data_IF_268869349464
#
_entry.id   IF_268869349464
#
_cell.length_a   1.000
_cell.length_b   1.000
_cell.length_c   1.000
_cell.angle_alpha   90.00
_cell.angle_beta   90.00
_cell.angle_gamma   90.00
#
_symmetry.space_group_name_H-M   'P 1'
#
loop_
_entity.id
_entity.type
_entity.pdbx_description
1 polymer ?
#
# COMPACT_ATOMS: atom_id res chain seq x y z
N UNK A 1 15.82 -5.11 6.46
CA UNK A 1 14.35 -5.19 6.34
C UNK A 1 13.89 -6.07 5.29
N UNK A 2 12.80 -6.90 5.88
CA UNK A 2 12.86 -7.44 4.27
C UNK A 2 10.75 -6.98 4.32
N UNK A 3 10.45 -7.51 2.85
CA UNK A 3 9.06 -7.53 2.25
C UNK A 3 8.38 -8.18 3.06
N UNK A 4 6.72 -8.03 2.88
CA UNK A 4 5.95 -9.53 3.04
C UNK A 4 4.74 -8.98 2.11
N UNK A 5 3.99 -9.69 1.74
CA UNK A 5 2.89 -10.10 0.96
C UNK A 5 1.76 -10.93 0.94
N UNK A 6 0.79 -10.39 1.53
CA UNK A 6 -0.30 -11.50 1.29
C UNK A 6 -1.46 -11.36 0.18
N UNK A 7 -2.11 -12.11 -0.13
CA UNK A 7 -3.55 -11.52 -0.74
C UNK A 7 -4.56 -12.50 -1.10
N UNK A 8 -6.01 -11.89 -0.67
CA UNK A 8 -6.76 -13.13 -0.57
C UNK A 8 -7.85 -12.70 -1.17
N UNK A 9 -9.18 -13.52 -1.36
CA UNK A 9 -10.71 -12.76 -1.65
C UNK A 9 -11.25 -12.96 0.22
N UNK A 10 -11.97 -11.77 0.25
CA UNK A 10 -12.70 -11.98 1.43
C UNK A 10 -14.21 -12.21 1.35
N UNK A 11 -14.67 -12.58 2.41
CA UNK A 11 -16.01 -13.23 2.77
C UNK A 11 -16.91 -12.94 1.49
N UNK A 12 -17.19 -11.64 1.14
CA UNK A 12 -18.17 -11.36 0.53
C UNK A 12 -17.67 -11.14 -0.96
N UNK A 13 -16.17 -11.80 -1.40
CA UNK A 13 -16.30 -11.61 -2.60
C UNK A 13 -15.01 -10.15 -3.19
N UNK A 14 -14.59 -9.48 -2.24
CA UNK A 14 -13.67 -8.63 -3.17
C UNK A 14 -12.26 -9.21 -3.08
N UNK A 15 -11.49 -8.79 -3.91
CA UNK A 15 -9.64 -9.18 -4.27
C UNK A 15 -9.06 -7.99 -3.19
N UNK A 16 -8.37 -8.72 -2.33
CA UNK A 16 -7.71 -8.14 -1.40
C UNK A 16 -6.63 -8.29 -1.46
N UNK A 17 -5.25 -7.46 -1.37
CA UNK A 17 -3.85 -7.74 -1.43
C UNK A 17 -3.69 -6.61 -0.03
N UNK A 18 -2.21 -6.99 0.25
CA UNK A 18 -1.75 -6.32 1.76
C UNK A 18 -0.45 -6.38 1.69
N UNK A 19 0.62 -5.78 1.62
CA UNK A 19 2.10 -6.06 1.91
C UNK A 19 2.81 -4.95 2.85
N UNK A 20 3.70 -5.14 3.42
CA UNK A 20 4.59 -4.66 4.42
C UNK A 20 6.08 -4.47 4.83
N UNK A 21 6.46 -3.62 5.54
CA UNK A 21 7.73 -4.00 6.09
C UNK A 21 8.08 -4.32 6.98
N UNK A 22 8.95 -5.34 7.30
CA UNK A 22 9.20 -5.95 8.69
C UNK A 22 10.45 -6.64 8.66
N UNK A 23 11.50 -7.22 10.23
CA UNK A 23 12.68 -7.42 10.51
C UNK A 23 12.88 -8.61 9.43
N UNK A 24 14.10 -9.14 9.53
CA UNK A 24 14.42 -9.80 9.13
C UNK A 24 13.89 -11.34 8.99
N UNK A 25 13.78 -11.77 8.85
CA UNK A 25 12.97 -13.45 9.11
C UNK A 25 11.18 -13.34 9.30
N UNK A 26 10.98 -12.18 9.26
CA UNK A 26 9.79 -12.03 9.94
C UNK A 26 8.54 -12.32 9.03
N UNK A 27 8.95 -11.78 7.64
CA UNK A 27 8.23 -12.06 6.10
C UNK A 27 6.91 -12.94 6.49
N UNK A 28 7.50 -13.99 7.00
CA UNK A 28 6.24 -15.44 6.66
C UNK A 28 5.50 -14.85 7.96
N UNK A 29 5.46 -14.57 8.91
CA UNK A 29 4.74 -14.34 10.10
C UNK A 29 4.06 -12.83 10.20
N UNK A 30 4.12 -11.68 9.66
CA UNK A 30 3.53 -10.86 9.32
C UNK A 30 2.65 -11.14 8.10
N UNK A 31 3.16 -11.91 7.14
CA UNK A 31 1.80 -12.15 6.20
C UNK A 31 1.17 -13.18 6.58
N UNK A 32 1.28 -14.09 7.28
CA UNK A 32 0.14 -15.22 7.93
C UNK A 32 -0.76 -14.52 8.71
N UNK A 33 -0.40 -13.40 9.70
CA UNK A 33 -1.56 -12.48 10.07
C UNK A 33 -2.64 -11.89 9.28
N UNK A 34 -2.57 -12.12 8.55
CA UNK A 34 -3.40 -11.37 7.34
C UNK A 34 -4.57 -12.36 6.32
N UNK A 35 -3.97 -13.74 7.04
CA UNK A 35 -5.27 -14.72 6.94
C UNK A 35 -6.62 -14.10 7.49
N UNK A 36 -6.58 -13.22 7.81
CA UNK A 36 -8.19 -13.38 8.70
C UNK A 36 -9.08 -12.46 7.69
N UNK A 37 -8.05 -11.88 6.77
CA UNK A 37 -8.56 -11.05 5.75
C UNK A 37 -9.92 -12.21 5.09
N UNK A 38 -9.53 -13.15 4.94
CA UNK A 38 -10.84 -14.56 4.05
C UNK A 38 -12.13 -14.01 4.92
N UNK A 39 -11.98 -13.67 6.49
CA UNK A 39 -13.23 -13.38 7.36
C UNK A 39 -13.87 -12.52 7.11
N UNK A 40 -13.81 -11.37 6.75
CA UNK A 40 -13.90 -9.60 6.52
C UNK A 40 -15.11 -9.91 5.45
N UNK A 41 -16.12 -8.81 5.99
CA UNK A 41 -16.97 -8.63 4.60
C UNK A 41 -16.30 -6.63 5.08
N UNK A 42 -16.78 -6.39 3.78
CA UNK A 42 -16.44 -5.07 3.13
C UNK A 42 -17.99 -4.26 3.54
N UNK A 43 -18.54 -4.72 2.73
CA UNK A 43 -20.03 -4.54 2.63
C UNK A 43 -20.79 -3.87 1.54
N UNK A 44 -22.16 -3.99 1.39
CA UNK A 44 -22.39 -2.16 0.34
C UNK A 44 -22.12 -1.16 0.01
N UNK A 45 -21.51 -0.87 1.14
CA UNK A 45 -21.09 0.68 0.66
C UNK A 45 -19.86 0.92 0.82
N UNK A 46 -19.87 1.31 -0.72
CA UNK A 46 -18.11 1.27 -2.01
C UNK A 46 -18.35 2.85 -1.92
N UNK A 47 -18.39 3.87 -1.24
CA UNK A 47 -17.76 4.61 -1.03
C UNK A 47 -16.30 5.08 -0.90
N UNK A 48 -15.44 5.65 -1.46
CA UNK A 48 -14.11 5.73 -1.38
C UNK A 48 -13.56 5.99 0.24
N UNK A 49 -13.89 6.73 0.85
CA UNK A 49 -13.49 7.17 2.59
C UNK A 49 -14.14 5.64 3.07
N UNK A 50 -14.96 5.57 3.01
CA UNK A 50 -15.67 3.85 3.93
C UNK A 50 -14.54 2.94 3.32
N UNK A 51 -14.54 2.54 2.18
CA UNK A 51 -12.80 1.42 2.22
C UNK A 51 -11.94 2.13 2.40
N UNK A 52 -11.41 2.83 2.76
CA UNK A 52 -10.44 3.36 3.20
C UNK A 52 -10.31 2.91 4.65
N UNK A 53 -11.64 3.80 5.71
CA UNK A 53 -11.94 3.73 6.93
C UNK A 53 -12.10 1.70 6.99
N UNK A 54 -12.56 0.94 6.36
CA UNK A 54 -12.78 -0.58 6.93
C UNK A 54 -11.23 -1.06 6.67
N UNK A 55 -10.86 -0.72 5.17
CA UNK A 55 -9.11 -1.25 4.69
C UNK A 55 -8.15 -1.02 6.46
N UNK A 56 -8.61 0.09 6.42
CA UNK A 56 -7.04 0.78 8.05
C UNK A 56 -7.81 0.15 9.43
N UNK A 57 -8.83 0.04 9.33
CA UNK A 57 -9.38 -0.77 10.85
C UNK A 57 -9.34 -1.97 10.55
N UNK A 58 -9.66 -3.43 9.52
CA UNK A 58 -9.27 -4.44 9.65
C UNK A 58 -7.25 -4.69 9.74
N UNK A 59 -6.21 -3.75 9.05
CA UNK A 59 -5.25 -3.87 8.59
C UNK A 59 -4.24 -3.37 9.97
N UNK A 60 -4.63 -2.40 10.54
CA UNK A 60 -4.65 -2.33 12.44
C UNK A 60 -4.93 -3.46 13.04
N UNK A 61 -6.10 -3.91 12.71
CA UNK A 61 -6.21 -5.14 13.69
C UNK A 61 -6.05 -6.45 13.83
N UNK A 62 -5.36 -6.76 12.49
CA UNK A 62 -4.57 -7.57 11.83
C UNK A 62 -2.59 -7.71 11.98
N UNK A 63 -2.36 -6.37 11.96
CA UNK A 63 -0.91 -6.19 12.13
C UNK A 63 -0.13 -6.64 13.32
N UNK A 64 0.54 -7.49 13.11
CA UNK A 64 1.54 -7.92 14.10
C UNK A 64 3.31 -6.49 14.33
N UNK A 65 3.11 -6.51 15.63
CA UNK A 65 3.44 -5.45 16.11
C UNK A 65 4.87 -5.00 15.24
N UNK A 66 5.57 -5.86 14.31
CA UNK A 66 6.57 -6.26 13.83
C UNK A 66 5.90 -5.51 12.32
N UNK A 67 5.32 -5.45 12.15
CA UNK A 67 4.69 -4.67 10.71
C UNK A 67 5.53 -2.80 11.20
N UNK A 68 6.53 -2.54 10.23
CA UNK A 68 6.85 -1.32 10.46
C UNK A 68 6.30 -0.10 9.96
N UNK A 69 5.30 -0.94 8.48
CA UNK A 69 4.40 0.03 7.41
C UNK A 69 4.19 -1.19 6.54
N UNK A 70 2.92 -0.39 6.06
CA UNK A 70 1.79 -1.51 5.29
C UNK A 70 0.87 -0.65 4.41
N UNK A 71 1.15 -1.65 2.92
CA UNK A 71 -0.05 -0.80 2.12
C UNK A 71 -0.82 -1.68 1.92
N UNK A 72 -1.84 -1.46 1.96
CA UNK A 72 -3.02 -2.31 1.11
C UNK A 72 -3.79 -2.21 0.10
N UNK A 73 -4.29 -2.64 -0.48
CA UNK A 73 -5.43 -2.36 -2.21
C UNK A 73 -6.60 -3.62 -1.81
N UNK A 74 -7.87 -2.68 -2.52
CA UNK A 74 -9.00 -4.14 -2.62
C UNK A 74 -9.59 -3.46 -4.05
N UNK A 75 -10.10 -4.14 -4.57
CA UNK A 75 -10.78 -4.12 -5.61
C UNK A 75 -12.69 -4.43 -5.16
N UNK A 76 -12.93 -3.38 -5.22
CA UNK A 76 -14.88 -3.24 -4.46
C UNK A 76 -15.69 -3.62 -6.08
N UNK A 77 -15.17 -2.88 -7.11
CA UNK A 77 -16.08 -2.79 -8.74
C UNK A 77 -15.57 -2.98 -9.71
N UNK A 78 -16.33 -3.30 -10.46
CA UNK A 78 -15.47 -4.16 -11.65
C UNK A 78 -15.79 -2.92 -12.87
N UNK A 79 -15.72 -1.62 -13.01
CA UNK A 79 -16.21 -0.33 -13.77
C UNK A 79 -15.88 0.89 -12.76
N UNK A 80 -15.48 1.71 -13.25
CA UNK A 80 -14.53 3.03 -12.97
C UNK A 80 -13.85 2.97 -11.59
N UNK A 81 -13.81 3.93 -11.01
CA UNK A 81 -13.01 3.69 -9.93
C UNK A 81 -12.99 2.81 -9.05
N UNK A 82 -12.28 1.32 -9.16
CA UNK A 82 -12.98 0.05 -8.49
C UNK A 82 -12.28 -0.24 -7.51
N UNK A 83 -11.21 0.53 -6.60
CA UNK A 83 -10.23 -0.04 -5.93
C UNK A 83 -10.16 0.83 -4.39
N UNK A 84 -10.11 0.53 -3.60
CA UNK A 84 -9.28 1.28 -2.37
C UNK A 84 -8.25 1.22 -2.00
N UNK A 85 -7.45 1.55 -1.27
CA UNK A 85 -5.49 1.55 -0.99
C UNK A 85 -5.50 3.06 0.13
N UNK A 86 -4.73 2.09 0.80
CA UNK A 86 -4.04 2.75 2.25
C UNK A 86 -2.31 2.57 2.41
N UNK A 87 -1.80 3.23 2.66
CA UNK A 87 -0.53 3.69 3.03
C UNK A 87 0.13 3.89 4.80
N UNK A 88 0.95 3.28 5.16
CA UNK A 88 1.57 3.53 6.40
C UNK A 88 1.46 3.31 7.65
N UNK A 89 1.49 3.78 8.57
CA UNK A 89 1.78 3.04 10.05
C UNK A 89 0.12 2.37 10.58
N UNK A 90 0.09 0.65 10.32
CA UNK A 90 -0.88 0.54 10.84
C UNK A 90 -1.43 1.09 11.97
N UNK A 91 -0.46 1.62 13.26
CA UNK A 91 -0.64 1.53 14.85
C UNK A 91 -0.62 3.08 15.28
N UNK A 92 -0.68 4.28 13.52
CA UNK A 92 -1.25 5.51 13.95
C UNK A 92 -2.69 5.53 13.20
N UNK A 93 -3.26 6.78 13.81
CA UNK A 93 -4.14 6.97 13.67
C UNK A 93 -4.79 7.52 12.23
N UNK A 94 -5.51 6.97 11.75
CA UNK A 94 -5.37 7.35 10.47
C UNK A 94 -5.96 8.81 9.33
N UNK A 95 -5.11 9.75 9.07
CA UNK A 95 -5.16 10.84 8.34
C UNK A 95 -5.23 10.82 6.77
N UNK A 96 -6.05 11.57 6.01
CA UNK A 96 -6.08 11.67 5.06
C UNK A 96 -4.87 12.16 4.26
N UNK A 97 -4.48 12.10 2.83
CA UNK A 97 -3.15 11.77 2.31
C UNK A 97 -3.04 12.78 1.81
N UNK A 98 -1.87 14.08 2.05
CA UNK A 98 -1.58 15.36 2.00
C UNK A 98 -0.65 15.62 0.73
N UNK A 99 0.07 14.23 0.21
CA UNK A 99 0.82 14.50 -0.27
C UNK A 99 2.74 15.08 0.00
N UNK A 100 2.66 14.75 1.27
CA UNK A 100 3.91 15.13 2.02
C UNK A 100 4.49 14.07 2.69
N UNK A 101 6.15 13.64 2.12
CA UNK A 101 6.60 12.92 3.32
C UNK A 101 6.56 12.48 4.16
N UNK A 102 6.11 11.64 5.17
CA UNK A 102 5.83 11.39 6.53
C UNK A 102 7.34 10.37 7.01
N UNK A 103 7.83 10.88 8.08
CA UNK A 103 8.07 9.80 8.98
C UNK A 103 7.57 8.69 9.63
N UNK A 104 7.55 7.76 9.58
CA UNK A 104 6.94 6.98 10.25
C UNK A 104 7.56 6.54 11.56
N UNK A 105 8.91 5.78 11.85
CA UNK A 105 9.35 5.09 12.35
C UNK A 105 11.06 5.23 11.86
N UNK A 106 12.02 5.76 12.78
CA UNK A 106 13.61 5.47 12.35
C UNK A 106 13.74 5.50 11.45
N UNK A 107 14.07 5.38 9.86
CA UNK A 107 14.15 4.82 8.63
C UNK A 107 13.68 5.04 7.69
N UNK A 108 11.95 4.57 8.34
CA UNK A 108 11.08 4.35 7.65
C UNK A 108 9.95 5.60 7.15
N UNK A 109 9.67 5.84 6.12
CA UNK A 109 8.72 6.62 5.62
C UNK A 109 7.86 6.34 4.60
N UNK A 110 6.95 7.44 4.55
CA UNK A 110 5.39 7.19 3.82
C UNK A 110 5.16 8.21 3.08
N UNK A 111 4.66 7.87 1.77
CA UNK A 111 4.26 9.11 0.90
C UNK A 111 3.46 8.37 0.43
N UNK A 112 1.92 9.42 0.69
CA UNK A 112 0.91 8.90 -0.34
C UNK A 112 0.69 9.84 -1.22
N UNK A 113 0.11 10.12 -2.37
CA UNK A 113 -0.31 11.02 -3.26
C UNK A 113 -1.41 10.49 -3.89
N UNK A 114 -2.38 11.44 -3.60
CA UNK A 114 -4.19 11.28 -3.43
C UNK A 114 -4.35 11.14 -5.04
N UNK A 115 -5.19 10.06 -4.77
CA UNK A 115 -5.90 9.63 -6.32
C UNK A 115 -5.05 8.72 -7.05
N UNK A 116 -3.65 8.35 -6.61
CA UNK A 116 -2.67 7.83 -7.14
C UNK A 116 -2.32 6.39 -6.64
N UNK A 117 -0.97 6.74 -5.75
CA UNK A 117 -0.77 5.61 -5.42
C UNK A 117 -0.10 5.83 -3.39
N UNK A 118 0.06 4.89 -2.82
CA UNK A 118 0.77 5.09 -1.26
C UNK A 118 2.32 4.49 -1.25
N UNK A 119 3.27 4.73 -0.89
CA UNK A 119 4.18 4.13 -0.79
C UNK A 119 4.80 4.01 0.90
N UNK A 120 5.31 2.78 1.46
CA UNK A 120 6.32 2.66 2.46
C UNK A 120 7.44 2.56 2.22
N UNK A 121 8.77 3.16 2.59
CA UNK A 121 9.76 2.25 2.40
C UNK A 121 10.93 2.79 3.35
N UNK A 122 12.10 2.00 3.47
CA UNK A 122 12.95 2.55 4.07
C UNK A 122 14.30 3.30 3.53
N UNK A 123 14.48 4.20 4.34
CA UNK A 123 15.35 4.81 3.57
C UNK A 123 16.33 5.34 4.25
N UNK A 124 17.71 6.57 4.21
CA UNK A 124 18.54 7.74 4.55
C UNK A 124 17.15 8.63 4.27
N UNK A 125 17.44 10.20 4.86
CA UNK A 125 16.55 11.33 4.39
C UNK A 125 16.62 11.79 3.29
N UNK A 126 17.99 12.01 2.91
CA UNK A 126 18.45 12.92 1.94
C UNK A 126 17.81 11.57 0.30
N UNK A 127 17.92 10.59 0.44
CA UNK A 127 17.23 9.25 -0.38
C UNK A 127 15.64 9.73 -0.31
N UNK A 128 15.54 9.64 0.73
CA UNK A 128 13.62 9.94 1.45
C UNK A 128 13.31 10.98 0.35
N UNK A 129 13.93 12.23 0.39
CA UNK A 129 13.76 13.52 -0.41
C UNK A 129 13.94 13.20 -1.81
N UNK A 130 14.78 12.68 -2.14
CA UNK A 130 15.09 12.24 -3.90
C UNK A 130 13.77 11.32 -4.03
N UNK A 131 13.28 10.57 -3.30
CA UNK A 131 12.12 9.85 -4.10
C UNK A 131 10.65 10.69 -3.90
N UNK A 132 10.42 11.66 -2.70
CA UNK A 132 9.40 12.47 -2.63
C UNK A 132 9.49 13.33 -3.96
N UNK A 133 10.29 13.91 -4.65
CA UNK A 133 10.49 14.83 -5.70
C UNK A 133 10.43 14.07 -6.89
N UNK A 134 11.13 12.68 -6.93
CA UNK A 134 10.77 11.55 -8.07
C UNK A 134 8.89 11.83 -8.23
N UNK A 135 8.81 11.10 -7.05
CA UNK A 135 7.44 10.87 -7.09
C UNK A 135 6.07 11.98 -7.46
N UNK A 136 6.49 12.96 -7.05
CA UNK A 136 5.53 14.07 -7.47
C UNK A 136 6.12 14.78 -8.67
N UNK A 137 6.96 14.79 -9.32
CA UNK A 137 7.39 14.43 -10.79
C UNK A 137 6.78 13.91 -11.62
N UNK A 138 6.10 12.60 -11.18
CA UNK A 138 5.21 11.52 -11.90
C UNK A 138 3.77 11.93 -12.11
N UNK A 139 3.48 13.28 -11.59
CA UNK A 139 1.76 13.33 -11.43
C UNK A 139 1.04 13.76 -13.03
N UNK A 140 2.09 14.01 -14.54
CA UNK A 140 1.74 14.35 -15.38
C UNK A 140 1.55 12.73 -16.02
N UNK A 141 1.72 11.79 -15.92
CA UNK A 141 1.85 10.81 -16.82
C UNK A 141 0.52 10.11 -15.87
N UNK A 142 -0.25 8.79 -16.83
CA UNK A 142 -1.00 8.13 -16.18
C UNK A 142 -1.08 7.11 -15.02
N UNK A 143 -1.98 6.92 -14.07
CA UNK A 143 -1.43 5.97 -12.94
C UNK A 143 -1.13 4.64 -12.76
N UNK A 144 -0.66 4.17 -14.34
CA UNK A 144 -0.38 3.35 -14.62
C UNK A 144 1.08 3.16 -15.04
N UNK A 145 1.81 4.56 -15.70
CA UNK A 145 2.86 4.45 -16.18
C UNK A 145 3.56 5.12 -14.73
N UNK A 146 3.14 6.27 -13.72
CA UNK A 146 3.35 6.33 -12.72
C UNK A 146 4.00 5.34 -11.87
N UNK A 147 2.62 4.39 -11.74
CA UNK A 147 3.38 3.23 -10.65
C UNK A 147 4.95 2.33 -11.61
N UNK A 148 4.47 2.18 -12.80
CA UNK A 148 5.93 1.41 -13.53
C UNK A 148 6.81 2.48 -13.17
N UNK A 149 6.46 3.46 -13.48
CA UNK A 149 8.34 4.57 -13.24
C UNK A 149 8.60 4.32 -11.73
N UNK A 150 7.76 4.79 -10.83
CA UNK A 150 7.97 4.42 -9.52
C UNK A 150 8.58 3.09 -8.97
N UNK A 151 7.99 2.12 -9.06
CA UNK A 151 8.80 0.84 -9.80
C UNK A 151 10.40 0.59 -9.61
N UNK A 152 10.35 1.10 -11.13
CA UNK A 152 11.80 0.96 -11.60
C UNK A 152 12.81 2.20 -10.94
N UNK A 153 12.14 2.96 -10.43
CA UNK A 153 13.19 4.21 -9.96
C UNK A 153 13.35 3.40 -8.14
N UNK A 154 12.64 2.86 -7.55
CA UNK A 154 12.92 1.89 -6.25
C UNK A 154 13.57 1.05 -5.81
N UNK A 155 13.59 0.26 -7.31
CA UNK A 155 14.59 -0.55 -7.13
C UNK A 155 16.03 -0.56 -8.06
N UNK A 156 15.95 0.59 -8.59
CA UNK A 156 17.32 1.22 -8.98
C UNK A 156 17.96 1.60 -7.93
N UNK A 157 17.24 2.66 -6.72
CA UNK A 157 17.88 2.44 -5.19
C UNK A 157 17.86 1.67 -4.67
N UNK A 158 17.92 0.48 -4.75
CA UNK A 158 18.20 -1.30 -4.24
C UNK A 158 17.34 -0.91 -2.72
N UNK A 159 16.27 -0.17 -2.74
CA UNK A 159 15.44 0.25 -0.88
C UNK A 159 14.19 -0.50 -1.03
N UNK A 160 14.68 -1.10 0.02
CA UNK A 160 12.85 -1.36 1.23
C UNK A 160 11.81 -1.38 0.68
N UNK A 161 10.99 -1.59 -0.19
CA UNK A 161 9.15 -0.87 -0.17
C UNK A 161 8.45 -1.55 -0.39
N UNK A 162 7.42 -1.06 -0.36
CA UNK A 162 6.13 -1.76 -0.69
C UNK A 162 5.07 0.03 -0.81
N UNK A 163 4.52 -0.69 -2.30
CA UNK A 163 3.62 0.11 -2.93
C UNK A 163 2.30 -0.21 -2.68
N UNK A 164 1.13 0.46 -2.89
CA UNK A 164 -0.21 0.37 -3.45
C UNK A 164 -0.48 1.19 -4.02
N UNK A 165 -1.47 0.85 -5.50
CA UNK A 165 -2.14 1.60 -6.14
C UNK A 165 -3.59 2.28 -5.25
N UNK A 166 -3.70 3.32 -5.26
CA UNK A 166 -4.77 3.92 -4.16
C UNK A 166 -5.40 3.79 -5.68
N UNK A 167 -7.27 3.22 -5.21
CA UNK A 167 -8.29 2.82 -6.41
C UNK A 167 -9.19 4.56 -6.89
N UNK A 168 -9.19 5.45 -6.05
CA UNK A 168 -10.07 6.64 -6.29
C UNK A 168 -9.71 6.94 -7.95
N UNK A 169 -8.24 7.10 -8.47
CA UNK A 169 -8.03 7.98 -9.57
C UNK A 169 -8.37 7.07 -11.11
N UNK A 170 -8.20 7.78 -11.78
CA UNK A 170 -8.59 7.13 -13.25
C UNK A 170 -7.38 6.07 -13.52
N UNK A 171 -8.31 4.57 -13.74
CA UNK A 171 -7.36 4.05 -14.54
C UNK A 171 -6.38 3.42 -13.56
N UNK A 172 -6.69 3.16 -11.95
CA UNK A 172 -6.55 2.62 -11.07
C UNK A 172 -7.30 0.81 -11.33
N UNK A 173 -6.45 0.00 -11.06
CA UNK A 173 -6.83 -1.20 -11.03
C UNK A 173 -6.69 -2.36 -9.76
N UNK A 174 -5.88 -1.73 -8.49
CA UNK A 174 -5.77 -2.41 -7.48
C UNK A 174 -4.41 -3.41 -7.39
N UNK A 175 -3.52 -2.84 -6.56
CA UNK A 175 -2.08 -3.55 -6.91
C UNK A 175 -1.41 -2.91 -5.39
N UNK A 176 -0.90 -4.47 -4.96
CA UNK A 176 0.34 -3.70 -4.20
C UNK A 176 1.59 -5.11 -4.76
N UNK A 177 2.15 -4.12 -4.64
CA UNK A 177 4.12 -3.94 -4.82
C UNK A 177 4.92 -4.38 -3.85
N UNK A 178 5.97 -4.98 -3.88
CA UNK A 178 7.18 -5.48 -2.83
C UNK A 178 8.19 -5.59 -2.92
N UNK A 179 9.64 -4.87 -2.78
CA UNK A 179 10.95 -4.79 -3.09
C UNK A 179 11.07 -6.47 -3.34
N UNK A 180 11.90 -6.82 -4.28
CA UNK A 180 12.34 -8.60 -4.23
C UNK A 180 11.48 -9.16 -4.47
N UNK A 181 10.38 -8.90 -5.82
CA UNK A 181 9.34 -9.14 -6.58
C UNK A 181 8.42 -10.20 -6.27
N UNK A 182 7.13 -9.81 -5.63
CA UNK A 182 6.00 -10.26 -5.30
C UNK A 182 5.18 -9.15 -5.89
N UNK A 183 4.08 -9.28 -7.08
CA UNK A 183 3.03 -8.26 -7.52
C UNK A 183 2.03 -9.06 -6.96
N UNK A 184 0.80 -8.27 -6.54
CA UNK A 184 -0.44 -8.78 -6.84
C UNK A 184 -1.07 -7.57 -7.24
N UNK A 185 -1.43 -8.12 -8.50
CA UNK A 185 -2.72 -7.31 -9.33
C UNK A 185 -4.26 -7.90 -8.59
N UNK A 186 -4.99 -7.43 -8.84
CA UNK A 186 -6.57 -7.23 -8.21
C UNK A 186 -7.20 -7.57 -9.47
N UNK A 187 -6.83 -7.86 -10.75
CA UNK A 187 -7.56 -8.10 -11.72
C UNK A 187 -8.65 -9.52 -11.73
#
# INVERSE_FOLDING_TARGET
METFLYSSVTKDGFKIAVGGLCPDGMGNECAKSYKALETIEIGSEKSEFFIDFILSKYIREFSLPQAEGVCASVRVRDEGPCCGGIAGNPFKDHESAEGVLEKTKDKIYTLAIPGRMGIVFESDYETAKEIEEYFLGLNHLTIKEAIDYAVLFMEEKEVAFVLASDGTGEGSWGLVYTSGQKWCYLK
#
